data_IF_972291279830
#
_entry.id   IF_972291279830
#
_cell.length_a   1.000
_cell.length_b   1.000
_cell.length_c   1.000
_cell.angle_alpha   90.00
_cell.angle_beta   90.00
_cell.angle_gamma   90.00
#
_symmetry.space_group_name_H-M   'P 1'
#
loop_
_entity.id
_entity.type
_entity.pdbx_description
1 polymer ?
#
# COMPACT_ATOMS: atom_id res chain seq x y z
N UNK A 1 0.35 -17.19 6.82
CA UNK A 1 1.40 -17.30 6.46
C UNK A 1 2.22 -17.54 5.57
N UNK A 2 2.88 -17.29 5.58
CA UNK A 2 3.51 -17.57 4.11
C UNK A 2 4.56 -18.79 3.80
N UNK A 3 3.76 -19.18 3.08
CA UNK A 3 4.11 -20.86 2.51
C UNK A 3 5.42 -20.47 1.67
N UNK A 4 7.02 -21.44 2.02
CA UNK A 4 7.66 -21.47 1.11
C UNK A 4 8.72 -20.17 1.24
N UNK A 5 9.57 -20.23 1.64
CA UNK A 5 11.06 -19.40 1.99
C UNK A 5 10.90 -17.70 2.29
N UNK A 6 9.81 -17.30 3.08
CA UNK A 6 9.12 -16.10 3.12
C UNK A 6 8.65 -15.21 1.89
N UNK A 7 8.52 -15.80 0.67
CA UNK A 7 8.11 -14.70 -0.18
C UNK A 7 6.45 -14.94 -0.43
N UNK A 8 6.12 -13.55 -0.51
CA UNK A 8 4.79 -12.95 -0.66
C UNK A 8 4.26 -12.91 -2.05
N UNK A 9 3.91 -14.07 -3.23
CA UNK A 9 3.32 -14.57 -4.09
C UNK A 9 2.87 -13.61 -4.10
N UNK A 10 1.81 -12.84 -4.05
CA UNK A 10 0.82 -11.56 -4.31
C UNK A 10 1.80 -10.11 -4.47
N UNK A 11 2.71 -9.71 -3.26
CA UNK A 11 3.54 -8.90 -3.33
C UNK A 11 4.78 -8.64 -4.35
N UNK A 12 5.19 -10.22 -4.94
CA UNK A 12 6.26 -10.30 -5.93
C UNK A 12 5.38 -9.86 -6.90
N UNK A 13 4.42 -10.21 -7.36
CA UNK A 13 3.16 -10.12 -8.66
C UNK A 13 3.17 -8.81 -8.83
N UNK A 14 3.10 -7.79 -8.13
CA UNK A 14 2.66 -6.41 -7.80
C UNK A 14 3.77 -5.37 -8.21
N UNK A 15 4.57 -6.09 -7.75
CA UNK A 15 6.10 -5.15 -7.69
C UNK A 15 6.71 -5.26 -9.10
N UNK A 16 6.31 -6.74 -9.33
CA UNK A 16 7.43 -7.15 -10.89
C UNK A 16 6.78 -6.80 -11.93
N UNK A 17 5.29 -5.48 -11.75
CA UNK A 17 4.40 -4.89 -12.66
C UNK A 17 4.65 -3.82 -12.76
N UNK A 18 5.96 -3.09 -11.58
CA UNK A 18 5.52 -1.71 -11.30
C UNK A 18 4.85 -1.09 -10.44
N UNK A 19 4.03 -1.74 -9.46
CA UNK A 19 2.51 -1.44 -8.88
C UNK A 19 3.15 -1.16 -6.90
N UNK A 20 3.04 -0.09 -6.80
CA UNK A 20 3.10 -0.13 -5.09
C UNK A 20 2.33 -0.77 -4.15
N UNK A 21 2.34 -0.72 -3.48
CA UNK A 21 1.74 -1.29 -2.59
C UNK A 21 1.80 -0.67 -1.40
N UNK A 22 0.21 -0.87 -0.46
CA UNK A 22 0.14 -0.15 1.00
C UNK A 22 -0.14 -1.14 1.94
N UNK A 23 0.63 -1.09 3.18
CA UNK A 23 0.52 -1.94 4.19
C UNK A 23 -0.20 -1.65 5.40
N UNK A 24 -0.49 -2.21 5.94
CA UNK A 24 -1.34 -2.11 7.41
C UNK A 24 -1.93 -0.91 7.64
N UNK A 25 -2.75 -0.41 6.95
CA UNK A 25 -3.93 0.56 6.66
C UNK A 25 -5.08 0.18 7.72
N UNK A 26 -5.34 1.29 8.35
CA UNK A 26 -6.52 1.65 9.67
C UNK A 26 -7.67 2.24 9.10
N UNK A 27 -8.62 2.23 9.89
CA UNK A 27 -9.93 2.92 9.82
C UNK A 27 -10.43 2.54 8.19
N UNK A 28 -10.24 1.32 7.73
CA UNK A 28 -10.80 0.85 6.40
C UNK A 28 -12.35 0.72 6.73
N UNK A 29 -12.74 0.25 7.98
CA UNK A 29 -14.23 0.49 8.64
C UNK A 29 -15.16 1.75 7.99
N UNK A 30 -14.08 2.58 8.25
CA UNK A 30 -14.76 4.03 8.15
C UNK A 30 -14.78 4.46 6.63
N UNK A 31 -14.76 3.74 5.44
CA UNK A 31 -14.03 4.22 4.25
C UNK A 31 -15.63 3.65 3.07
N UNK A 32 -15.83 4.21 2.42
CA UNK A 32 -17.17 3.55 1.99
C UNK A 32 -16.73 2.31 0.58
N UNK A 33 -16.58 1.07 0.17
CA UNK A 33 -16.57 0.56 -0.58
C UNK A 33 -16.13 0.94 -2.00
N UNK A 34 -16.40 2.16 -2.73
CA UNK A 34 -16.18 2.93 -3.50
C UNK A 34 -16.58 4.84 -3.34
N UNK A 35 -15.71 5.15 -4.52
CA UNK A 35 -16.24 6.66 -4.42
C UNK A 35 -15.20 7.29 -3.38
N UNK A 36 -14.34 7.44 -2.64
CA UNK A 36 -13.56 8.05 -2.04
C UNK A 36 -12.20 7.85 -2.90
N UNK A 37 -10.99 9.13 -2.61
CA UNK A 37 -10.20 9.72 -3.09
C UNK A 37 -9.05 9.04 -2.13
N UNK A 38 -8.21 8.39 -2.59
CA UNK A 38 -7.02 8.28 -1.33
C UNK A 38 -5.68 8.67 -2.11
N UNK A 39 -4.62 9.65 -0.89
CA UNK A 39 -3.96 10.20 -1.03
C UNK A 39 -3.06 9.45 -0.71
N UNK A 40 -1.73 9.67 -0.70
CA UNK A 40 -0.48 8.95 -0.62
C UNK A 40 0.61 9.88 -0.33
N UNK A 41 1.15 10.46 1.12
CA UNK A 41 2.20 11.12 0.94
C UNK A 41 3.52 10.34 1.52
N UNK A 42 4.35 10.37 0.55
CA UNK A 42 5.66 9.55 1.40
C UNK A 42 7.38 10.84 1.20
N UNK A 43 8.35 10.84 2.11
CA UNK A 43 9.70 11.10 1.71
C UNK A 43 10.13 10.81 0.61
N UNK A 44 10.43 11.41 -0.42
CA UNK A 44 11.30 11.09 -1.90
C UNK A 44 13.08 11.00 -1.03
N UNK A 45 13.00 9.68 -0.80
CA UNK A 45 14.74 8.97 -0.49
C UNK A 45 15.15 8.68 -1.75
N UNK A 46 16.35 8.58 -1.60
CA UNK A 46 17.05 7.73 -2.99
C UNK A 46 17.49 6.40 -2.79
N UNK A 47 17.26 5.60 -3.56
CA UNK A 47 17.64 4.50 -3.07
C UNK A 47 17.03 3.40 -2.18
N UNK A 48 15.48 3.77 -2.05
CA UNK A 48 14.92 2.71 -0.79
C UNK A 48 13.65 1.95 -1.74
N UNK A 49 13.37 0.54 -0.87
CA UNK A 49 12.29 0.44 -1.41
C UNK A 49 11.31 0.54 -1.10
N UNK A 50 11.11 1.24 0.00
CA UNK A 50 10.22 1.42 0.59
C UNK A 50 10.27 2.24 1.71
N UNK A 51 8.76 3.18 2.27
CA UNK A 51 8.95 4.27 3.09
C UNK A 51 7.15 4.19 3.88
N UNK A 52 7.59 4.58 5.39
CA UNK A 52 6.38 5.13 6.32
C UNK A 52 5.55 6.10 5.28
N UNK A 53 4.35 6.04 5.03
CA UNK A 53 3.60 7.10 4.43
C UNK A 53 2.57 7.15 5.22
N UNK A 54 1.97 8.51 4.98
CA UNK A 54 0.48 9.42 5.67
C UNK A 54 -0.33 9.14 4.25
N UNK A 55 -1.41 8.50 4.81
CA UNK A 55 -2.59 7.94 3.80
C UNK A 55 -3.73 8.23 4.35
N UNK A 56 -4.52 9.51 3.45
CA UNK A 56 -5.82 9.81 3.39
C UNK A 56 -6.84 9.39 2.73
N UNK A 57 -7.96 9.15 3.32
CA UNK A 57 -9.16 8.80 2.38
C UNK A 57 -10.36 9.86 2.29
N UNK A 58 -10.17 11.25 1.26
CA UNK A 58 -11.30 11.66 1.31
C UNK A 58 -12.23 11.25 0.45
N UNK A 59 -13.71 11.27 1.96
CA UNK A 59 -15.16 10.59 1.58
C UNK A 59 -15.65 11.61 0.28
N UNK A 60 -16.79 10.98 0.18
CA UNK A 60 -17.50 11.57 -1.23
C UNK A 60 -18.40 12.48 -0.48
#
# INVERSE_FOLDING_TARGET
MAESGGKLSEEYYLLSKDIYQIEVLNNLDQVPASGSLITIAFPHFSQIVGSPVRVIAILP
#
